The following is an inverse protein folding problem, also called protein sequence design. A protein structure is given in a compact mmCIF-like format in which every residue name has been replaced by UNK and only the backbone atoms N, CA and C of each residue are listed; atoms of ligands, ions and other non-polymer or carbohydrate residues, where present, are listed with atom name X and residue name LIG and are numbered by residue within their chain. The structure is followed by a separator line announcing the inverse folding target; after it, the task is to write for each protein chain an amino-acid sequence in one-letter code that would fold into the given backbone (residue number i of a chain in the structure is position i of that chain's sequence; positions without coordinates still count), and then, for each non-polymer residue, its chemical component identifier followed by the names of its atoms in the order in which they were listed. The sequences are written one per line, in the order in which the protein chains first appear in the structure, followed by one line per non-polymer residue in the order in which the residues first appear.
data_IF_827435074485
#
_entry.id   IF_827435074485
#
_cell.length_a   1.000
_cell.length_b   1.000
_cell.length_c   1.000
_cell.angle_alpha   90.00
_cell.angle_beta   90.00
_cell.angle_gamma   90.00
#
_symmetry.space_group_name_H-M   'P 1'
#
loop_
_entity.id
_entity.type
_entity.pdbx_description
1 polymer ?
#
# COMPACT_ATOMS: atom_id res chain seq x y z
N UNK A 1 5.38 11.10 0.32
CA UNK A 1 4.70 10.86 -0.16
C UNK A 1 2.92 11.74 -0.60
N UNK A 2 2.28 11.71 -1.64
CA UNK A 2 0.49 11.78 -1.26
C UNK A 2 -0.48 10.79 -1.13
N UNK A 3 -1.42 11.07 -0.42
CA UNK A 3 -2.38 9.96 -0.25
C UNK A 3 -3.51 10.61 0.03
N UNK A 4 -4.73 9.91 -0.20
CA UNK A 4 -5.87 10.56 -0.04
C UNK A 4 -6.88 8.80 0.23
N UNK A 5 -7.43 8.97 1.47
CA UNK A 5 -8.54 7.92 1.54
C UNK A 5 -9.88 8.33 2.03
N UNK A 6 -10.96 7.87 1.39
CA UNK A 6 -12.39 7.88 1.54
C UNK A 6 -12.80 6.43 2.22
N UNK A 7 -13.78 7.00 2.77
CA UNK A 7 -14.58 4.94 3.57
C UNK A 7 -15.49 5.82 5.13
N UNK A 8 -16.27 4.77 5.08
CA UNK A 8 -17.07 4.31 6.50
C UNK A 8 -16.35 4.60 7.66
N UNK A 9 -15.20 3.79 7.69
CA UNK A 9 -15.13 3.47 9.21
C UNK A 9 -13.15 3.39 8.35
N UNK A 10 -12.33 4.64 8.97
CA UNK A 10 -10.82 3.59 8.87
C UNK A 10 -10.28 2.45 9.46
N UNK A 11 -11.00 2.25 10.59
CA UNK A 11 -10.90 1.00 11.53
C UNK A 11 -11.15 -0.31 10.95
N UNK A 12 -12.21 -0.28 10.33
CA UNK A 12 -12.54 -1.62 9.42
C UNK A 12 -12.89 -2.26 10.31
N UNK A 13 -13.61 -2.08 11.80
CA UNK A 13 -14.59 -2.79 12.95
C UNK A 13 -15.72 -3.29 12.97
N UNK A 14 -16.35 -3.09 12.46
CA UNK A 14 -17.84 -3.08 12.35
C UNK A 14 -18.52 -3.69 11.17
N UNK A 15 -19.29 -4.87 11.03
CA UNK A 15 -19.59 -5.11 9.68
C UNK A 15 -20.27 -4.60 8.67
N UNK A 16 -20.03 -4.22 7.72
CA UNK A 16 -19.74 -3.31 6.08
C UNK A 16 -19.21 -2.10 6.95
N UNK A 17 -18.69 -1.45 7.34
CA UNK A 17 -17.47 -0.81 7.61
C UNK A 17 -16.54 -0.74 5.77
N UNK A 18 -15.76 0.05 5.39
CA UNK A 18 -15.27 -0.03 4.05
C UNK A 18 -14.35 1.14 3.88
N UNK A 19 -13.63 0.75 3.32
CA UNK A 19 -12.16 1.87 2.98
C UNK A 19 -11.78 2.13 1.26
N UNK A 20 -11.10 2.97 0.84
CA UNK A 20 -10.55 2.88 -0.45
C UNK A 20 -9.28 4.03 -0.16
N UNK A 21 -8.21 3.27 -0.75
CA UNK A 21 -7.30 4.64 -0.74
C UNK A 21 -6.64 4.81 -1.72
N UNK A 22 -5.95 5.55 -2.10
CA UNK A 22 -4.89 5.93 -3.23
C UNK A 22 -4.01 6.91 -3.20
N UNK A 23 -3.27 5.98 -3.51
CA UNK A 23 -1.41 7.30 -3.19
C UNK A 23 -0.56 7.62 -4.28
N UNK A 24 0.58 8.28 -3.94
CA UNK A 24 1.33 8.37 -4.75
C UNK A 24 3.03 8.02 -3.88
N UNK A 25 3.87 7.44 -4.22
CA UNK A 25 5.19 7.55 -3.86
C UNK A 25 6.25 7.85 -4.44
N UNK A 26 7.33 8.65 -3.95
CA UNK A 26 8.54 8.92 -4.65
C UNK A 26 9.33 8.94 -4.03
N UNK A 27 10.25 8.05 -4.00
CA UNK A 27 11.46 7.81 -3.30
C UNK A 27 13.03 8.58 -3.70
N UNK A 28 13.71 9.05 -3.36
CA UNK A 28 14.95 9.44 -3.70
C UNK A 28 15.61 8.14 -3.63
N UNK A 29 17.31 7.72 -4.86
CA UNK A 29 18.04 7.21 -4.46
C UNK A 29 19.17 7.59 -3.01
N UNK A 30 19.47 6.15 -2.73
CA UNK A 30 20.06 6.71 -1.40
C UNK A 30 19.76 7.03 -0.11
N UNK A 31 17.93 7.64 -0.42
CA UNK A 31 17.11 8.38 0.62
C UNK A 31 17.38 7.58 2.07
N UNK A 32 17.29 6.55 2.30
CA UNK A 32 18.16 5.60 3.56
C UNK A 32 18.78 4.46 3.71
N UNK A 33 19.05 4.30 4.13
CA UNK A 33 19.92 2.83 4.96
C UNK A 33 19.05 1.63 4.49
N UNK A 34 19.48 0.70 3.65
CA UNK A 34 18.62 -0.48 3.32
C UNK A 34 17.19 -0.53 4.44
N UNK A 35 17.98 -1.46 5.80
CA UNK A 35 17.34 -1.89 6.91
C UNK A 35 15.82 -0.96 7.31
N UNK A 36 15.56 0.61 6.78
CA UNK A 36 14.83 1.40 6.96
C UNK A 36 13.68 1.69 6.13
N UNK A 37 13.82 1.30 4.81
CA UNK A 37 13.07 1.00 3.43
C UNK A 37 11.52 -0.12 3.70
N UNK A 38 10.47 0.60 3.01
CA UNK A 38 9.40 0.18 3.17
C UNK A 38 9.07 -1.50 1.54
N UNK A 39 9.61 -2.23 3.01
CA UNK A 39 9.30 -3.95 2.15
C UNK A 39 8.38 -3.63 1.46
N UNK A 40 7.22 -3.67 1.39
CA UNK A 40 6.23 -3.92 0.08
C UNK A 40 5.98 -2.93 -0.86
N UNK A 41 6.72 -1.96 -1.09
CA UNK A 41 6.80 -0.66 -2.14
C UNK A 41 8.31 -0.92 -2.84
N UNK A 42 7.63 -1.28 -3.97
CA UNK A 42 8.93 -1.76 -5.10
C UNK A 42 9.75 -2.69 -4.56
N UNK A 43 9.47 -3.67 -3.68
CA UNK A 43 9.81 -5.04 -3.07
C UNK A 43 11.17 -4.39 -2.29
N UNK A 44 11.16 -3.30 -1.78
CA UNK A 44 12.19 -2.58 -0.81
C UNK A 44 12.90 -1.63 -1.43
N UNK A 45 14.36 -1.09 -1.11
CA UNK A 45 15.29 -0.20 -1.39
C UNK A 45 14.72 1.22 -1.56
N UNK A 46 15.40 1.86 -2.21
CA UNK A 46 15.41 3.37 -2.76
C UNK A 46 15.16 3.38 -4.38
N UNK A 47 15.58 4.69 -4.82
CA UNK A 47 15.17 5.10 -6.06
C UNK A 47 13.85 4.53 -6.88
N UNK A 48 12.91 4.63 -6.05
CA UNK A 48 11.70 4.07 -6.34
C UNK A 48 10.55 5.22 -6.37
N UNK A 49 9.54 5.08 -7.70
CA UNK A 49 7.92 5.78 -7.90
C UNK A 49 7.51 5.07 -8.31
N UNK A 50 5.79 5.58 -8.00
CA UNK A 50 4.76 4.50 -8.44
C UNK A 50 3.40 5.04 -7.85
N UNK A 51 2.51 4.78 -8.26
CA UNK A 51 0.85 4.43 -7.47
C UNK A 51 0.95 3.12 -6.48
N UNK A 52 -0.40 3.59 -5.64
CA UNK A 52 -0.94 2.59 -5.18
C UNK A 52 -2.13 2.66 -4.58
N UNK A 53 -2.88 1.64 -4.94
CA UNK A 53 -4.85 1.83 -5.02
C UNK A 53 -5.20 0.61 -3.99
N UNK A 54 -6.40 0.97 -3.16
CA UNK A 54 -6.66 -0.30 -1.99
C UNK A 54 -7.67 0.09 -1.76
N UNK A 55 -8.58 -1.11 -1.27
CA UNK A 55 -9.68 -1.27 -0.91
C UNK A 55 -9.79 -2.27 0.63
N UNK A 56 -10.41 -1.51 1.22
CA UNK A 56 -10.64 -2.68 2.76
C UNK A 56 -11.89 -3.17 3.07
N UNK A 57 -12.36 -4.06 3.31
CA UNK A 57 -14.25 -4.26 3.57
C UNK A 57 -14.25 -5.17 5.15
N UNK A 58 -14.68 -5.09 5.80
CA UNK A 58 -15.32 -5.77 7.31
C UNK A 58 -15.82 -6.73 6.54
N UNK A 59 -16.23 -7.96 6.94
CA UNK A 59 -17.08 -9.26 6.48
C UNK A 59 -17.88 -9.19 7.83
N UNK A 60 -17.15 -9.02 9.09
CA UNK A 60 -17.48 -9.61 10.40
C UNK A 60 -17.87 -8.77 11.47
N UNK A 61 -18.29 -8.26 12.31
CA UNK A 61 -16.83 -7.56 13.75
C UNK A 61 -15.45 -7.88 13.86
N UNK A 62 -14.81 -7.14 13.68
CA UNK A 62 -13.49 -7.35 14.02
C UNK A 62 -12.32 -8.29 12.64
N UNK A 63 -13.25 -8.79 11.61
CA UNK A 63 -12.58 -9.45 10.60
C UNK A 63 -13.43 -8.75 9.33
N UNK A 64 -12.22 -8.71 8.29
CA UNK A 64 -11.73 -7.81 7.70
C UNK A 64 -10.90 -7.66 6.87
N UNK A 65 -11.28 -7.82 5.25
CA UNK A 65 -10.30 -7.92 3.99
C UNK A 65 -9.51 -6.62 3.57
N UNK A 66 -8.54 -6.83 3.44
CA UNK A 66 -7.81 -4.85 2.59
C UNK A 66 -7.14 -5.93 1.36
N UNK A 67 -7.11 -4.97 0.08
CA UNK A 67 -6.73 -5.51 -1.15
C UNK A 67 -5.56 -4.23 -1.23
N UNK A 68 -4.82 -4.17 -2.51
CA UNK A 68 -3.79 -3.44 -2.52
C UNK A 68 -2.99 -3.85 -4.24
N UNK A 69 -3.12 -3.04 -4.65
CA UNK A 69 -2.14 -2.89 -6.24
C UNK A 69 -1.83 -1.67 -6.10
N UNK A 70 -0.06 -1.46 -6.30
CA UNK A 70 0.96 -0.83 -6.44
C UNK A 70 1.68 -1.38 -7.70
N UNK A 71 1.62 0.00 -8.58
CA UNK A 71 2.94 0.30 -9.70
C UNK A 71 3.78 0.86 -9.34
N UNK A 72 4.95 0.04 -9.66
CA UNK A 72 6.17 1.37 -9.46
C UNK A 72 6.99 1.01 -10.36
N UNK A 73 8.20 1.89 -10.54
CA UNK A 73 9.35 2.10 -11.67
C UNK A 73 10.74 2.95 -10.76
N UNK A 74 11.94 2.33 -11.36
CA UNK A 74 12.79 3.10 -11.31
C UNK A 74 12.69 4.72 -11.58
N UNK A 75 13.60 5.35 -10.78
CA UNK A 75 13.68 6.90 -11.15
C UNK A 75 14.65 7.21 -11.98
N UNK A 76 15.83 6.22 -11.69
CA UNK A 76 17.13 6.48 -12.15
C UNK A 76 17.77 5.08 -12.63
N UNK A 77 18.60 4.81 -13.88
CA UNK A 77 19.27 4.11 -14.01
C UNK A 77 18.46 2.78 -15.09
N UNK A 78 18.92 1.74 -15.14
CA UNK A 78 18.40 0.71 -16.00
C UNK A 78 16.55 0.32 -15.74
N UNK A 79 15.56 0.23 -17.01
CA UNK A 79 14.67 0.46 -16.41
C UNK A 79 13.88 -0.42 -15.66
N UNK A 80 13.56 -0.71 -14.54
CA UNK A 80 12.84 -1.88 -13.40
C UNK A 80 11.39 -1.13 -13.00
N UNK A 81 10.63 -2.16 -13.47
CA UNK A 81 8.85 -1.44 -13.35
C UNK A 81 8.59 -3.16 -12.44
N UNK A 82 7.71 -3.28 -11.77
CA UNK A 82 7.30 -3.84 -10.84
C UNK A 82 5.54 -3.20 -10.51
N UNK A 83 4.98 -4.84 -10.70
CA UNK A 83 3.62 -4.55 -10.37
C UNK A 83 3.64 -5.69 -9.31
N UNK A 84 2.55 -5.01 -8.00
CA UNK A 84 2.37 -5.75 -7.08
C UNK A 84 1.35 -6.06 -6.46
N UNK A 85 -0.04 -7.14 -6.52
CA UNK A 85 -0.88 -7.51 -5.69
C UNK A 85 -1.32 -8.20 -4.63
N UNK A 86 -1.66 -7.40 -3.38
CA UNK A 86 -1.41 -8.23 -2.20
C UNK A 86 -3.14 -8.21 -1.72
N UNK A 87 -3.35 -9.45 -1.03
CA UNK A 87 -4.57 -9.79 -0.80
C UNK A 87 -4.81 -10.24 0.69
N UNK A 88 -5.12 -9.27 1.69
CA UNK A 88 -4.74 -9.55 3.47
C UNK A 88 -6.17 -9.65 3.93
N UNK A 89 -5.97 -11.05 4.71
CA UNK A 89 -7.24 -11.04 5.56
C UNK A 89 -7.12 -11.20 7.07
N UNK A 90 -7.84 -9.99 7.89
CA UNK A 90 -7.45 -9.83 9.34
C UNK A 90 -8.41 -10.07 10.04
N UNK A 91 -8.12 -10.89 11.26
CA UNK A 91 -9.25 -10.91 12.36
C UNK A 91 -8.36 -10.60 13.84
N UNK A 92 -9.33 -9.43 14.42
CA UNK A 92 -8.50 -8.96 15.60
C UNK A 92 -9.71 -9.35 16.79
N UNK A 93 -9.06 -10.14 17.99
CA UNK A 93 -9.66 -10.58 19.36
C UNK A 93 -9.95 -9.98 20.22
#
# INVERSE_FOLDING_TARGET
MLQATLGRSYDLKEKGDWLAFVGYKYIQPDALPDAFNDSSFHQGGTNARGYYIGAGYAFEKNVYGVFRWMSTKEIYGAPLAIDTMQFEINARF
#
